data_IF_051528480765
#
_entry.id   IF_051528480765
#
_cell.length_a   1.000
_cell.length_b   1.000
_cell.length_c   1.000
_cell.angle_alpha   90.00
_cell.angle_beta   90.00
_cell.angle_gamma   90.00
#
_symmetry.space_group_name_H-M   'P 1'
#
loop_
_entity.id
_entity.type
_entity.pdbx_description
1 polymer ?
#
# COMPACT_ATOMS: atom_id res chain seq x y z
N UNK A 1 0.97 16.85 -2.04
CA UNK A 1 2.16 17.15 -1.91
C UNK A 1 2.17 18.65 -3.07
N UNK A 2 2.68 19.60 -2.43
CA UNK A 2 3.03 20.97 -3.42
C UNK A 2 4.50 21.23 -4.01
N UNK A 3 4.79 21.08 -4.98
CA UNK A 3 6.23 22.08 -5.52
C UNK A 3 5.26 23.25 -6.48
N UNK A 4 6.32 24.51 -6.49
CA UNK A 4 5.82 25.31 -6.73
C UNK A 4 5.05 26.41 -7.97
N UNK A 5 4.58 24.95 -8.89
CA UNK A 5 3.74 25.35 -9.68
C UNK A 5 3.31 23.57 -9.68
N UNK A 6 3.07 22.87 -9.20
CA UNK A 6 2.59 21.33 -9.56
C UNK A 6 2.29 20.77 -8.08
N UNK A 7 0.94 20.49 -8.11
CA UNK A 7 0.12 19.46 -6.78
C UNK A 7 0.84 18.14 -6.96
N UNK A 8 0.60 17.25 -6.40
CA UNK A 8 0.48 15.89 -6.18
C UNK A 8 -0.28 15.13 -5.44
N UNK A 9 -1.66 15.22 -5.54
CA UNK A 9 -2.71 14.96 -4.79
C UNK A 9 -2.88 13.19 -4.43
N UNK A 10 -2.79 12.56 -5.58
CA UNK A 10 -2.74 11.55 -5.41
C UNK A 10 -1.40 10.56 -5.00
N UNK A 11 -1.47 9.34 -3.80
CA UNK A 11 -0.57 8.70 -3.47
C UNK A 11 0.20 7.95 -4.28
N UNK A 12 -0.49 7.06 -5.25
CA UNK A 12 0.35 6.81 -6.64
C UNK A 12 1.32 7.60 -7.86
N UNK A 13 0.74 8.99 -7.32
CA UNK A 13 2.18 10.36 -8.30
C UNK A 13 2.80 10.60 -7.49
N UNK A 14 2.63 10.21 -6.19
CA UNK A 14 4.05 10.68 -4.92
C UNK A 14 5.03 9.68 -5.24
N UNK A 15 4.32 8.84 -4.94
CA UNK A 15 5.32 6.87 -5.15
C UNK A 15 6.20 7.43 -6.28
N UNK A 16 5.41 7.40 -7.69
CA UNK A 16 5.66 7.72 -8.94
C UNK A 16 7.26 8.48 -9.18
N UNK A 17 6.92 9.91 -8.26
CA UNK A 17 7.87 10.89 -8.15
C UNK A 17 9.13 10.53 -7.87
N UNK A 18 8.57 9.89 -6.13
CA UNK A 18 10.00 9.60 -5.55
C UNK A 18 10.88 8.78 -6.16
N UNK A 19 10.25 7.66 -6.77
CA UNK A 19 10.92 6.86 -7.37
C UNK A 19 11.97 7.36 -8.58
N UNK A 20 11.04 8.01 -9.40
CA UNK A 20 11.85 9.06 -11.00
C UNK A 20 13.11 9.95 -9.93
N UNK A 21 12.92 10.09 -8.96
CA UNK A 21 14.19 11.01 -7.75
C UNK A 21 15.27 10.03 -7.37
N UNK A 22 14.97 8.96 -6.72
CA UNK A 22 16.55 7.65 -6.41
C UNK A 22 15.84 6.56 -7.22
N UNK A 23 15.61 6.39 -8.60
CA UNK A 23 16.05 5.10 -8.90
C UNK A 23 16.73 3.19 -8.72
N UNK A 24 18.10 4.15 -8.42
CA UNK A 24 19.09 3.05 -8.04
C UNK A 24 18.81 2.26 -6.18
N UNK A 25 17.31 2.99 -5.58
CA UNK A 25 17.10 2.54 -4.07
C UNK A 25 15.62 1.52 -4.27
N UNK A 26 15.36 1.02 -5.39
CA UNK A 26 14.32 0.64 -5.62
C UNK A 26 14.53 -0.40 -6.81
N UNK A 27 13.84 -1.56 -6.39
CA UNK A 27 13.27 -2.89 -7.85
C UNK A 27 12.73 -2.20 -8.44
N UNK A 28 13.33 -2.36 -10.01
CA UNK A 28 12.39 -1.28 -11.24
C UNK A 28 12.14 -2.79 -12.08
N UNK A 29 10.93 -3.14 -11.86
CA UNK A 29 10.41 -4.21 -12.43
C UNK A 29 10.24 -3.76 -14.00
N UNK A 30 10.66 -5.12 -15.23
CA UNK A 30 10.76 -4.75 -16.34
C UNK A 30 10.14 -6.16 -17.23
N UNK A 31 9.53 -5.35 -18.44
CA UNK A 31 9.13 -6.22 -19.10
C UNK A 31 7.18 -6.52 -18.98
N UNK A 32 7.52 -7.87 -18.86
CA UNK A 32 6.23 -8.64 -18.14
C UNK A 32 5.55 -8.38 -16.92
N UNK A 33 7.44 -7.91 -15.73
CA UNK A 33 7.04 -7.63 -14.26
C UNK A 33 6.30 -6.28 -14.47
N UNK A 34 6.83 -5.40 -15.27
CA UNK A 34 6.25 -4.35 -15.46
C UNK A 34 4.77 -4.10 -15.55
N UNK A 35 3.87 -4.77 -16.58
CA UNK A 35 3.10 -5.54 -16.68
C UNK A 35 1.96 -5.50 -15.61
N UNK A 36 2.54 -6.59 -15.19
CA UNK A 36 2.07 -7.19 -13.61
C UNK A 36 1.77 -6.35 -12.60
N UNK A 37 3.18 -6.11 -11.93
CA UNK A 37 2.95 -4.87 -11.45
C UNK A 37 1.65 -3.78 -11.36
N UNK A 38 2.00 -3.22 -12.52
CA UNK A 38 0.99 -2.42 -13.06
C UNK A 38 -0.57 -2.67 -12.92
N UNK A 39 -1.00 -4.02 -13.40
CA UNK A 39 -2.03 -4.55 -13.25
C UNK A 39 -2.59 -4.92 -11.50
N UNK A 40 -1.70 -4.88 -10.72
CA UNK A 40 -1.81 -5.51 -9.56
C UNK A 40 -2.58 -4.63 -8.47
N UNK A 41 -1.05 -2.88 -8.60
CA UNK A 41 -1.63 -1.89 -8.44
C UNK A 41 -2.90 -1.23 -8.69
N UNK A 42 -3.36 -1.54 -9.90
CA UNK A 42 -4.51 -0.84 -10.14
C UNK A 42 -5.89 -1.94 -9.21
N UNK A 43 -5.46 -2.99 -9.39
CA UNK A 43 -6.54 -4.07 -8.80
C UNK A 43 -6.59 -3.57 -7.15
N UNK A 44 -5.52 -2.96 -6.35
CA UNK A 44 -5.63 -2.53 -5.23
C UNK A 44 -6.17 -1.40 -5.04
N UNK A 45 -5.76 -0.28 -5.85
CA UNK A 45 -6.21 0.92 -5.67
C UNK A 45 -7.50 1.76 -6.25
N UNK A 46 -8.46 0.60 -6.80
CA UNK A 46 -9.88 0.39 -7.39
C UNK A 46 -10.27 -0.81 -6.43
N UNK A 47 -10.53 -1.31 -6.66
CA UNK A 47 -11.28 -3.17 -5.95
C UNK A 47 -10.97 -2.81 -4.60
N UNK A 48 -10.31 -3.28 -4.42
CA UNK A 48 -9.23 -3.75 -2.75
C UNK A 48 -9.41 -2.62 -2.02
N UNK A 49 -9.49 -1.18 -2.47
CA UNK A 49 -9.38 -0.48 -2.02
C UNK A 49 -11.12 0.23 -1.50
N UNK A 50 -12.22 0.01 -2.52
CA UNK A 50 -13.29 0.27 -2.56
C UNK A 50 -14.25 -1.04 -1.41
N UNK A 51 -13.63 -2.26 -1.48
CA UNK A 51 -13.86 -3.02 -0.68
C UNK A 51 -13.61 -2.70 0.76
N UNK A 52 -12.21 -2.78 0.64
CA UNK A 52 -11.44 -2.13 2.08
C UNK A 52 -12.45 -1.06 2.85
N UNK A 53 -12.98 -0.13 2.21
CA UNK A 53 -13.69 0.87 2.78
C UNK A 53 -15.09 0.90 3.54
N UNK A 54 -16.19 0.34 2.82
CA UNK A 54 -17.00 -0.78 2.88
C UNK A 54 -16.85 -2.07 3.71
N UNK A 55 -15.96 -2.29 3.98
CA UNK A 55 -15.75 -3.29 5.09
C UNK A 55 -15.30 -2.42 6.79
N UNK A 56 -14.70 -1.78 6.51
CA UNK A 56 -14.20 -0.88 7.62
C UNK A 56 -15.24 -0.14 8.33
N UNK A 57 -16.45 0.49 7.37
CA UNK A 57 -17.05 1.49 7.35
C UNK A 57 -18.30 1.47 7.02
N UNK A 58 -19.01 0.13 7.35
CA UNK A 58 -19.72 -0.68 6.96
C UNK A 58 -21.41 0.01 7.38
N UNK A 59 -21.33 0.77 8.41
CA UNK A 59 -22.36 1.17 8.73
C UNK A 59 -22.84 2.70 8.21
N UNK A 60 -21.54 3.29 7.83
CA UNK A 60 -21.53 4.31 6.92
C UNK A 60 -22.08 4.14 5.37
N UNK A 61 -21.78 3.25 4.89
CA UNK A 61 -22.38 2.54 3.86
C UNK A 61 -23.61 1.94 3.78
N UNK A 62 -23.93 1.64 4.54
CA UNK A 62 -25.06 0.23 4.65
C UNK A 62 -25.15 -0.54 3.99
N UNK A 63 -23.85 -1.14 3.86
CA UNK A 63 -23.12 -2.26 3.34
C UNK A 63 -23.60 -3.72 4.17
N UNK A 64 -23.63 -4.96 3.69
CA UNK A 64 -23.16 -6.12 4.76
C UNK A 64 -21.34 -6.24 4.32
N UNK A 65 -20.87 -5.83 5.86
CA UNK A 65 -19.34 -6.15 6.05
C UNK A 65 -18.98 -7.20 5.42
N UNK A 66 -19.42 -8.68 5.11
CA UNK A 66 -19.01 -9.76 4.96
C UNK A 66 -18.54 -9.69 3.60
N UNK A 67 -19.75 -9.73 2.96
CA UNK A 67 -19.00 -9.47 1.58
C UNK A 67 -18.26 -8.62 1.52
N UNK A 68 -18.05 -7.63 1.61
CA UNK A 68 -16.63 -6.97 1.22
C UNK A 68 -15.38 -7.13 2.02
N UNK A 69 -15.90 -8.09 2.63
CA UNK A 69 -14.38 -9.05 3.40
C UNK A 69 -14.14 -10.02 2.68
N UNK A 70 -15.17 -11.07 1.97
CA UNK A 70 -15.02 -11.49 1.01
C UNK A 70 -13.99 -11.55 -0.04
N UNK A 71 -14.61 -10.23 -1.13
CA UNK A 71 -13.80 -9.25 -1.80
C UNK A 71 -12.44 -9.62 -1.69
N UNK A 72 -12.61 -8.60 -0.36
CA UNK A 72 -10.89 -8.38 -0.25
C UNK A 72 -9.82 -9.35 0.23
N UNK A 73 -10.39 -10.53 0.82
CA UNK A 73 -9.90 -11.86 0.75
C UNK A 73 -9.55 -12.30 -0.08
N UNK A 74 -10.71 -12.61 -1.67
CA UNK A 74 -10.26 -13.05 -3.07
C UNK A 74 -9.36 -12.59 -3.81
N UNK A 75 -9.01 -11.45 -3.38
CA UNK A 75 -7.84 -10.21 -4.04
C UNK A 75 -6.83 -11.07 -3.38
N UNK A 76 -6.91 -11.12 -1.93
CA UNK A 76 -5.43 -11.30 -1.05
C UNK A 76 -4.89 -12.82 -1.69
N UNK A 77 -6.14 -13.95 -2.06
CA UNK A 77 -5.60 -15.01 -2.50
C UNK A 77 -4.96 -15.22 -4.29
N UNK A 78 -5.55 -14.01 -4.67
CA UNK A 78 -4.76 -14.10 -5.81
C UNK A 78 -3.19 -13.17 -5.43
N UNK A 79 -3.02 -11.94 -5.00
CA UNK A 79 -1.77 -11.58 -4.71
C UNK A 79 -0.60 -13.05 -3.87
N UNK A 80 -1.72 -13.50 -3.54
CA UNK A 80 -0.68 -15.37 -2.63
C UNK A 80 -0.35 -15.98 -4.15
N UNK A 81 -1.33 -16.02 -4.73
CA UNK A 81 -0.97 -16.49 -6.39
C UNK A 81 0.66 -15.92 -6.54
N UNK A 82 0.33 -14.25 -7.09
CA UNK A 82 1.33 -13.98 -7.61
C UNK A 82 2.41 -14.18 -7.42
N UNK A 83 2.67 -14.48 -5.78
CA UNK A 83 4.21 -14.33 -5.02
C UNK A 83 4.44 -15.79 -5.14
N UNK A 84 3.84 -16.34 -5.02
CA UNK A 84 4.47 -18.25 -5.26
C UNK A 84 5.00 -18.22 -7.06
N UNK A 85 4.45 -17.51 -7.69
CA UNK A 85 5.37 -17.47 -9.18
C UNK A 85 5.99 -16.52 -9.30
N UNK A 86 6.13 -15.62 -8.66
CA UNK A 86 7.32 -14.31 -9.34
C UNK A 86 8.05 -13.56 -8.04
N UNK A 87 9.65 -14.40 -7.83
CA UNK A 87 10.25 -14.57 -6.92
C UNK A 87 10.64 -12.95 -6.71
N UNK A 88 10.72 -11.95 -8.03
CA UNK A 88 10.99 -10.18 -7.87
C UNK A 88 10.02 -9.78 -6.90
N UNK A 89 8.89 -10.63 -6.27
CA UNK A 89 8.01 -9.30 -5.80
C UNK A 89 8.46 -9.71 -3.99
N UNK A 90 9.62 -10.71 -3.52
CA UNK A 90 9.88 -10.90 -2.21
C UNK A 90 11.65 -10.54 -2.57
N UNK A 91 11.57 -9.54 -3.53
CA UNK A 91 13.34 -9.34 -3.35
C UNK A 91 13.35 -8.24 -2.14
N UNK A 92 14.72 -8.49 -1.64
CA UNK A 92 15.30 -7.51 -0.56
C UNK A 92 15.52 -5.78 -1.07
N UNK A 93 15.15 -5.41 -2.28
CA UNK A 93 14.57 -4.01 -2.44
C UNK A 93 13.08 -4.05 -2.43
N UNK A 94 13.01 -2.62 -2.23
CA UNK A 94 11.62 -2.20 -2.25
C UNK A 94 10.89 -2.05 -3.49
N UNK A 95 9.89 -2.56 -4.26
CA UNK A 95 9.53 -2.12 -5.43
C UNK A 95 8.27 -1.25 -5.48
N UNK A 96 8.03 -0.53 -6.54
CA UNK A 96 6.88 0.32 -6.56
C UNK A 96 5.76 -0.72 -6.21
N UNK A 97 5.50 -2.17 -6.68
CA UNK A 97 4.31 -2.67 -6.17
C UNK A 97 3.99 -2.76 -4.70
N UNK A 98 5.19 -3.31 -4.13
CA UNK A 98 5.38 -3.43 -2.78
C UNK A 98 4.87 -2.28 -2.09
N UNK A 99 5.78 -1.06 -2.09
CA UNK A 99 5.15 0.29 -1.11
C UNK A 99 3.62 0.79 -1.36
N UNK A 100 3.37 0.28 -3.02
CA UNK A 100 1.90 0.75 -3.27
C UNK A 100 0.42 0.37 -2.45
N UNK A 101 1.12 -1.32 -2.16
CA UNK A 101 0.16 -2.53 -1.83
C UNK A 101 0.06 -2.56 -0.44
N UNK A 102 1.17 -2.84 0.03
CA UNK A 102 1.35 -2.76 1.70
C UNK A 102 0.83 -2.29 2.46
N UNK A 103 0.40 -0.85 2.39
CA UNK A 103 -0.61 0.02 3.51
C UNK A 103 -1.97 -0.44 3.60
N UNK A 104 -2.63 -1.14 2.13
CA UNK A 104 -3.90 -1.63 2.29
C UNK A 104 -4.10 -2.50 2.51
N UNK A 105 -2.80 -3.63 2.08
CA UNK A 105 -3.20 -5.20 2.91
C UNK A 105 -2.96 -4.89 4.98
N UNK A 106 -2.19 -3.98 5.18
CA UNK A 106 -1.92 -3.36 6.94
C UNK A 106 -3.18 -3.46 7.47
N UNK A 107 -3.97 -2.22 6.57
CA UNK A 107 -5.30 -1.49 7.19
C UNK A 107 -6.18 -2.59 7.27
N UNK A 108 -6.52 -3.35 6.26
CA UNK A 108 -7.52 -4.95 6.15
C UNK A 108 -7.31 -5.77 7.40
N UNK A 109 -5.74 -5.94 7.68
CA UNK A 109 -5.20 -6.54 8.90
C UNK A 109 -6.16 -6.33 10.00
N UNK A 110 -5.91 -4.27 10.37
CA UNK A 110 -5.89 -4.36 11.72
C UNK A 110 -8.03 -3.67 11.77
N UNK A 111 -8.56 -4.26 10.69
CA UNK A 111 -9.93 -4.02 10.86
C UNK A 111 -10.42 -5.51 11.19
N UNK A 112 -9.66 -6.40 11.25
CA UNK A 112 -9.45 -8.08 11.73
C UNK A 112 -8.67 -8.64 11.88
N UNK A 113 -7.86 -8.79 12.72
CA UNK A 113 -6.73 -9.59 13.12
C UNK A 113 -6.44 -10.69 13.35
N UNK A 114 -7.83 -11.20 13.94
CA UNK A 114 -8.01 -12.69 13.78
C UNK A 114 -8.37 -13.49 13.07
N UNK A 115 -9.27 -12.94 11.75
CA UNK A 115 -9.84 -13.56 10.51
C UNK A 115 -8.33 -13.45 9.90
N UNK A 116 -8.13 -12.04 9.55
CA UNK A 116 -6.73 -11.96 8.71
C UNK A 116 -5.60 -13.29 9.23
N UNK A 117 -5.53 -13.38 10.27
CA UNK A 117 -4.66 -14.75 10.62
C UNK A 117 -5.10 -16.42 10.31
N UNK A 118 -6.23 -16.10 10.35
CA UNK A 118 -7.41 -17.28 9.87
C UNK A 118 -6.98 -17.92 8.43
N UNK A 119 -6.65 -16.90 7.48
CA UNK A 119 -6.52 -17.04 6.59
C UNK A 119 -5.55 -17.82 5.63
N UNK A 120 -5.58 -18.53 4.49
CA UNK A 120 -4.32 -19.40 4.05
C UNK A 120 -3.56 -18.55 3.19
N UNK A 121 -2.70 -17.30 3.48
CA UNK A 121 -2.02 -16.55 2.80
C UNK A 121 -0.57 -15.95 2.98
N UNK A 122 -0.04 -17.04 3.52
CA UNK A 122 1.62 -17.02 4.37
C UNK A 122 2.29 -16.15 3.40
N UNK A 123 2.87 -15.97 2.02
CA UNK A 123 3.47 -14.73 1.43
C UNK A 123 3.07 -13.52 1.35
N UNK A 124 1.85 -12.97 1.72
CA UNK A 124 1.16 -12.00 1.88
C UNK A 124 1.55 -11.50 3.31
N UNK A 125 1.58 -12.69 4.07
CA UNK A 125 2.00 -12.29 5.55
C UNK A 125 3.17 -12.18 6.04
N UNK A 126 3.93 -12.85 5.49
CA UNK A 126 5.50 -12.56 5.39
C UNK A 126 5.74 -11.08 5.14
N UNK A 127 5.44 -10.80 3.78
CA UNK A 127 5.54 -9.62 2.99
C UNK A 127 5.43 -8.62 4.45
N UNK A 128 3.90 -8.48 4.63
CA UNK A 128 3.80 -7.97 5.42
C UNK A 128 4.13 -6.93 6.76
N UNK A 129 4.73 -8.85 7.26
CA UNK A 129 5.64 -8.47 8.22
C UNK A 129 7.10 -7.72 8.17
N UNK A 130 7.80 -8.19 7.44
CA UNK A 130 8.67 -7.47 6.43
C UNK A 130 8.60 -5.77 5.99
N UNK A 131 7.02 -5.45 5.91
CA UNK A 131 7.07 -4.23 5.56
C UNK A 131 7.00 -3.11 6.49
N UNK A 132 6.14 -3.73 7.56
CA UNK A 132 6.27 -3.53 9.24
C UNK A 132 7.60 -3.00 9.95
N UNK A 133 8.45 -3.70 9.66
CA UNK A 133 9.88 -3.92 10.66
C UNK A 133 11.01 -3.46 9.76
N UNK A 134 10.62 -2.68 8.46
CA UNK A 134 11.21 -1.81 7.88
C UNK A 134 11.69 -0.91 8.34
N UNK A 135 12.97 -0.07 7.92
CA UNK A 135 13.61 0.73 8.54
C UNK A 135 12.98 2.16 8.06
N UNK A 136 12.40 2.36 6.92
CA UNK A 136 11.36 3.02 6.21
C UNK A 136 9.89 2.97 6.94
N UNK A 137 9.41 1.61 6.91
CA UNK A 137 8.35 2.11 7.85
C UNK A 137 8.19 2.59 9.39
N UNK A 138 9.12 2.36 10.22
CA UNK A 138 9.24 2.97 11.29
C UNK A 138 9.49 4.53 11.27
N UNK A 139 10.36 4.88 10.08
CA UNK A 139 10.60 5.86 10.37
C UNK A 139 9.31 7.54 9.57
N UNK A 140 8.74 6.72 8.86
CA UNK A 140 7.23 7.49 8.10
C UNK A 140 6.22 7.30 9.41
N UNK A 141 6.00 6.22 10.15
CA UNK A 141 5.03 6.07 11.54
C UNK A 141 5.16 6.75 12.64
N UNK A 142 6.61 7.21 12.68
CA UNK A 142 6.50 8.21 13.86
C UNK A 142 5.44 9.54 13.95
N UNK A 143 5.33 10.28 15.25
CA UNK A 143 4.37 11.27 15.38
C UNK A 143 4.94 12.21 15.50
N UNK A 144 4.17 13.00 14.30
CA UNK A 144 5.15 14.25 13.81
C UNK A 144 3.86 15.43 15.08
N UNK A 145 3.95 16.48 14.83
CA UNK A 145 3.46 17.47 15.48
C UNK A 145 2.31 18.22 14.24
N UNK A 146 1.12 18.13 14.65
CA UNK A 146 -0.18 18.33 13.80
C UNK A 146 0.12 19.84 12.98
N UNK A 147 0.09 19.68 11.94
CA UNK A 147 0.76 20.92 11.19
C UNK A 147 -0.50 21.82 11.49
N UNK A 148 0.10 23.65 11.86
CA UNK A 148 -0.82 24.87 11.74
C UNK A 148 -0.50 25.78 11.35
N UNK A 149 -1.39 26.52 10.57
CA UNK A 149 -0.93 27.90 10.42
C UNK A 149 0.09 28.63 11.14
N UNK A 150 -0.71 28.69 12.22
CA UNK A 150 0.27 29.88 13.02
C UNK A 150 1.92 29.31 13.27
N UNK A 151 1.93 28.17 13.29
CA UNK A 151 3.39 27.41 13.71
C UNK A 151 4.23 27.57 12.51
N UNK A 152 4.14 28.14 11.28
CA UNK A 152 4.85 27.29 10.08
C UNK A 152 4.91 28.61 9.52
N UNK A 153 5.17 30.04 9.55
CA UNK A 153 5.18 31.11 8.99
C UNK A 153 6.48 31.29 8.45
N UNK A 154 7.37 30.55 7.85
CA UNK A 154 8.81 30.19 7.59
C UNK A 154 9.51 29.40 7.12
N UNK A 155 8.63 28.11 6.87
CA UNK A 155 9.33 26.98 6.39
C UNK A 155 8.81 26.42 5.42
N UNK A 156 9.23 26.60 4.09
CA UNK A 156 9.62 26.13 3.05
C UNK A 156 10.39 25.11 2.50
N UNK A 157 10.74 24.03 3.15
CA UNK A 157 12.00 23.15 2.88
C UNK A 157 12.17 23.30 1.68
N UNK A 158 13.20 24.56 1.32
CA UNK A 158 14.15 24.01 -0.56
C UNK A 158 14.61 22.92 -0.73
#
# INVERSE_FOLDING_TARGET
MQFYDKVLDESLDIINWAFAKNPSNFYSAKGDESKLTCEVIKLFDNDFKYHLDRYKYYQRHKTDPNLHREKCNSILLYLEEVIKKNDWITSTEPSILYISIMPFIRQYRIADCDYFSSMDHKGVTILLKEFESSALFKEVMQKHEQWSKDKNNGAYVS
#
